data_IF_926871168649
#
_entry.id   IF_926871168649
#
_cell.length_a   1.000
_cell.length_b   1.000
_cell.length_c   1.000
_cell.angle_alpha   90.00
_cell.angle_beta   90.00
_cell.angle_gamma   90.00
#
_symmetry.space_group_name_H-M   'P 1'
#
loop_
_entity.id
_entity.type
_entity.pdbx_description
1 polymer ?
#
# COMPACT_ATOMS: atom_id res chain seq x y z
N UNK A 1 18.25 13.06 -7.74
CA UNK A 1 17.52 11.81 -7.70
C UNK A 1 17.67 11.14 -6.65
N UNK A 2 16.39 11.29 -5.42
CA UNK A 2 16.47 10.71 -4.40
C UNK A 2 16.56 9.29 -4.52
N UNK A 3 17.36 8.39 -4.22
CA UNK A 3 18.15 7.27 -4.38
C UNK A 3 17.50 6.68 -2.78
N UNK A 4 16.47 5.35 -3.16
CA UNK A 4 15.97 4.67 -1.91
C UNK A 4 17.45 3.44 -1.68
N UNK A 5 17.25 3.29 -0.43
CA UNK A 5 18.21 2.16 -0.01
C UNK A 5 18.52 0.68 -0.59
N UNK A 6 17.69 0.77 -1.45
CA UNK A 6 17.72 -0.45 -2.07
C UNK A 6 18.38 -0.04 -3.35
N UNK A 7 18.42 1.31 -3.88
CA UNK A 7 18.68 1.73 -5.36
C UNK A 7 20.64 1.94 -4.44
N UNK A 8 20.68 2.56 -3.09
CA UNK A 8 21.82 2.22 -2.61
C UNK A 8 22.98 0.83 -2.38
N UNK A 9 22.15 0.24 -1.84
CA UNK A 9 22.50 -1.07 -1.80
C UNK A 9 23.13 -2.06 -3.12
N UNK A 10 22.28 -1.99 -4.13
CA UNK A 10 22.80 -2.19 -5.88
C UNK A 10 24.05 -1.54 -5.88
N UNK A 11 23.98 0.06 -5.99
CA UNK A 11 25.31 0.61 -6.10
C UNK A 11 26.22 0.43 -5.92
N UNK A 12 26.42 0.05 -4.07
CA UNK A 12 27.83 -0.22 -3.28
C UNK A 12 28.47 -1.89 -3.79
N UNK A 13 27.22 -2.79 -3.96
CA UNK A 13 27.34 -3.93 -4.79
C UNK A 13 28.52 -3.68 -6.06
N UNK A 14 27.68 -3.30 -6.62
CA UNK A 14 28.61 -2.96 -8.15
C UNK A 14 29.92 -2.07 -8.41
N UNK A 15 29.88 -1.35 -7.23
CA UNK A 15 31.01 -0.20 -7.22
C UNK A 15 31.85 -0.68 -6.42
N UNK A 16 31.81 -1.40 -5.20
CA UNK A 16 32.49 -1.35 -4.65
C UNK A 16 32.31 -2.95 -3.74
N UNK A 17 31.93 -3.69 -4.54
CA UNK A 17 31.69 -5.34 -4.36
C UNK A 17 31.26 -5.85 -3.05
N UNK A 18 30.37 -5.18 -2.68
CA UNK A 18 30.48 -5.12 -1.02
C UNK A 18 29.06 -6.29 -0.64
N UNK A 19 29.08 -7.10 -0.34
CA UNK A 19 28.33 -7.95 0.04
C UNK A 19 27.21 -7.56 1.02
N UNK A 20 26.14 -6.65 0.29
CA UNK A 20 25.25 -5.62 1.16
C UNK A 20 23.83 -6.19 1.16
N UNK A 21 23.26 -6.69 1.36
CA UNK A 21 21.22 -6.76 1.62
C UNK A 21 20.68 -5.46 1.79
N UNK A 22 19.54 -5.48 1.63
CA UNK A 22 18.27 -4.50 1.74
C UNK A 22 18.33 -4.20 3.14
N UNK A 23 18.15 -5.00 3.90
CA UNK A 23 18.14 -4.69 5.51
C UNK A 23 19.82 -4.23 6.27
N UNK A 24 20.67 -4.41 5.69
CA UNK A 24 21.84 -3.93 6.22
C UNK A 24 22.37 -2.66 5.73
N UNK A 25 21.62 -2.34 4.36
CA UNK A 25 21.85 -0.75 3.84
C UNK A 25 20.94 0.26 4.62
N UNK A 26 19.45 -0.72 4.69
CA UNK A 26 18.68 0.27 5.74
C UNK A 26 19.12 0.94 7.00
N UNK A 27 19.76 -0.48 7.88
CA UNK A 27 20.58 0.02 8.97
C UNK A 27 21.39 1.21 9.00
N UNK A 28 21.92 1.08 8.20
CA UNK A 28 23.31 1.86 8.09
C UNK A 28 22.85 3.30 7.80
N UNK A 29 22.14 3.46 6.66
CA UNK A 29 21.45 4.58 6.57
C UNK A 29 20.53 5.16 7.32
N UNK A 30 20.01 4.65 8.64
CA UNK A 30 19.34 4.27 9.99
C UNK A 30 20.69 5.47 10.93
N UNK A 31 21.69 4.85 11.06
CA UNK A 31 22.33 5.11 11.79
C UNK A 31 23.49 6.32 10.90
N UNK A 32 23.83 7.07 9.95
CA UNK A 32 23.99 7.85 9.04
C UNK A 32 23.17 8.98 9.01
N UNK A 33 21.71 8.39 9.67
CA UNK A 33 20.85 10.08 9.88
C UNK A 33 20.46 10.20 8.33
N UNK A 34 20.45 9.20 7.47
CA UNK A 34 20.05 10.01 5.69
C UNK A 34 18.76 9.56 5.48
N UNK A 35 18.47 8.77 6.52
CA UNK A 35 16.90 7.66 6.61
C UNK A 35 15.72 8.87 6.13
N UNK A 36 15.15 8.83 4.78
CA UNK A 36 13.92 9.83 4.75
C UNK A 36 13.07 9.43 5.80
N UNK A 37 11.85 10.50 5.86
CA UNK A 37 10.38 10.33 6.69
C UNK A 37 9.93 9.10 6.02
N UNK A 38 9.15 8.30 5.84
CA UNK A 38 8.40 7.20 5.37
C UNK A 38 7.41 7.89 4.89
N UNK A 39 6.84 7.61 3.53
CA UNK A 39 6.10 8.44 2.49
C UNK A 39 4.63 7.99 3.21
N UNK A 40 3.70 9.05 3.94
CA UNK A 40 2.57 8.39 4.20
C UNK A 40 1.67 8.38 2.65
N UNK A 41 1.07 6.72 2.91
CA UNK A 41 -0.35 7.12 2.18
C UNK A 41 -1.13 7.47 2.07
N UNK A 42 -1.57 8.95 0.93
CA UNK A 42 -2.56 8.93 1.34
C UNK A 42 -3.35 8.23 0.70
N UNK A 43 -5.00 8.69 1.40
CA UNK A 43 -6.07 7.41 1.16
C UNK A 43 -6.69 8.24 -0.19
N UNK A 44 -7.17 8.16 -0.84
CA UNK A 44 -7.35 7.75 -2.19
C UNK A 44 -9.34 8.73 -2.06
N UNK A 45 -9.76 7.80 -1.15
CA UNK A 45 -11.41 8.12 -0.84
C UNK A 45 -11.72 8.24 0.61
N UNK A 46 -12.38 8.77 0.77
CA UNK A 46 -12.64 8.70 2.57
C UNK A 46 -12.86 7.48 2.70
N UNK A 47 -12.68 6.71 3.79
CA UNK A 47 -13.59 5.66 4.33
C UNK A 47 -14.82 6.27 5.22
N UNK A 48 -15.94 6.48 4.45
CA UNK A 48 -17.10 6.42 5.14
C UNK A 48 -17.49 5.38 5.68
N UNK A 49 -17.96 5.30 7.20
CA UNK A 49 -18.51 3.87 7.90
C UNK A 49 -19.74 3.85 7.40
N UNK A 50 -20.42 2.58 6.96
CA UNK A 50 -21.35 2.43 6.68
C UNK A 50 -22.75 3.43 7.82
N UNK A 51 -23.81 4.04 7.41
CA UNK A 51 -24.80 5.00 8.67
C UNK A 51 -25.90 3.49 8.50
N UNK A 52 -26.02 3.39 9.95
CA UNK A 52 -27.51 2.04 10.39
C UNK A 52 -28.60 3.58 9.80
N UNK A 53 -29.49 2.82 9.43
CA UNK A 53 -30.77 3.82 9.23
C UNK A 53 -32.11 2.91 9.69
N UNK A 54 -32.73 3.87 10.55
CA UNK A 54 -34.07 3.18 11.01
C UNK A 54 -35.23 3.35 9.89
N UNK A 55 -35.84 1.66 9.04
CA UNK A 55 -37.12 2.62 8.32
C UNK A 55 -38.20 1.91 8.96
N UNK A 56 -38.83 3.05 8.84
CA UNK A 56 -40.41 3.06 10.07
C UNK A 56 -41.45 2.84 8.46
N UNK A 57 -40.98 3.17 6.94
CA UNK A 57 -42.39 2.61 6.31
C UNK A 57 -42.16 2.41 4.35
N UNK A 58 -42.55 2.16 4.05
CA UNK A 58 -41.73 1.18 2.68
C UNK A 58 -41.76 2.41 1.55
N UNK A 59 -40.27 2.22 0.58
CA UNK A 59 -39.84 2.59 -0.32
C UNK A 59 -39.14 4.14 0.79
N UNK A 60 -38.94 3.50 2.13
CA UNK A 60 -37.58 4.89 2.78
C UNK A 60 -36.44 4.56 2.37
N UNK A 61 -35.71 3.26 2.18
CA UNK A 61 -34.80 2.95 1.58
C UNK A 61 -34.71 1.71 0.76
N UNK A 62 -33.85 2.01 -0.45
CA UNK A 62 -33.50 0.85 -1.01
C UNK A 62 -31.90 0.49 -1.30
N UNK A 63 -31.73 -0.65 -1.13
CA UNK A 63 -30.24 -0.80 -0.88
C UNK A 63 -29.95 -2.30 -1.98
N UNK A 64 -29.64 -2.50 -2.52
CA UNK A 64 -28.76 -3.75 -3.82
C UNK A 64 -27.51 -3.20 -3.53
N UNK A 65 -27.52 -5.12 -4.00
CA UNK A 65 -25.60 -5.43 -4.05
C UNK A 65 -25.69 -6.65 -5.37
N UNK A 66 -24.66 -6.24 -6.16
CA UNK A 66 -24.62 -7.00 -7.58
C UNK A 66 -23.82 -8.28 -7.01
N UNK A 67 -24.30 -9.65 -7.07
CA UNK A 67 -23.38 -10.82 -6.64
C UNK A 67 -23.31 -11.07 -8.49
N UNK A 68 -21.65 -11.26 -8.77
CA UNK A 68 -21.44 -12.22 -10.05
C UNK A 68 -21.32 -13.46 -9.67
N UNK A 69 -22.17 -14.07 -10.10
CA UNK A 69 -21.70 -15.76 -10.30
C UNK A 69 -20.89 -16.45 -11.31
N UNK A 70 -20.43 -17.24 -10.98
CA UNK A 70 -19.76 -17.50 -11.84
C UNK A 70 -20.22 -19.41 -12.54
N UNK A 71 -20.52 -19.20 -13.90
CA UNK A 71 -21.21 -20.39 -14.16
C UNK A 71 -20.28 -21.49 -15.44
N UNK A 72 -19.92 -22.64 -14.62
CA UNK A 72 -19.19 -23.50 -15.22
C UNK A 72 -19.71 -23.91 -16.94
N UNK A 73 -18.71 -23.22 -17.87
CA UNK A 73 -19.70 -24.51 -19.20
C UNK A 73 -19.82 -22.80 -20.17
N UNK A 74 -20.32 -21.52 -19.48
CA UNK A 74 -20.69 -20.48 -19.97
C UNK A 74 -19.52 -19.57 -20.09
N UNK A 75 -18.71 -20.12 -21.40
CA UNK A 75 -17.76 -18.89 -22.63
C UNK A 75 -17.68 -19.46 -23.69
#
# INVERSE_FOLDING_TARGET
YVYGYKLLARCLRKQKKLVLNKKKSHRLCSELGILQKQRKRKSKHPRRLPKNRIVTGPKQLWQMDIKYGYIAGQD
#
